data_IF_888478310444
#
_entry.id   IF_888478310444
#
_cell.length_a   1.000
_cell.length_b   1.000
_cell.length_c   1.000
_cell.angle_alpha   90.00
_cell.angle_beta   90.00
_cell.angle_gamma   90.00
#
_symmetry.space_group_name_H-M   'P 1'
#
loop_
_entity.id
_entity.type
_entity.pdbx_description
1 polymer ?
#
# COMPACT_ATOMS: atom_id res chain seq x y z
N UNK A 1 -18.84 -10.33 20.38
CA UNK A 1 -17.40 -10.37 20.91
C UNK A 1 -16.70 -10.28 19.63
N UNK A 2 -15.80 -9.39 20.15
CA UNK A 2 -14.97 -8.83 18.77
C UNK A 2 -13.38 -9.70 18.80
N UNK A 3 -13.05 -10.33 17.75
CA UNK A 3 -12.23 -11.19 17.58
C UNK A 3 -10.90 -10.15 16.86
N UNK A 4 -10.27 -10.56 17.53
CA UNK A 4 -8.87 -9.70 17.34
C UNK A 4 -8.01 -11.09 16.35
N UNK A 5 -6.99 -9.92 15.59
CA UNK A 5 -6.24 -10.58 14.78
C UNK A 5 -5.08 -9.97 14.61
N UNK A 6 -4.20 -10.69 15.16
CA UNK A 6 -3.31 -10.07 15.17
C UNK A 6 -1.93 -10.35 13.85
N UNK A 7 -1.32 -9.30 13.56
CA UNK A 7 -0.57 -9.32 12.56
C UNK A 7 0.95 -8.93 12.82
N UNK A 8 1.87 -9.80 12.14
CA UNK A 8 3.38 -9.66 12.34
C UNK A 8 4.04 -8.90 11.09
N UNK A 9 4.43 -8.20 10.46
CA UNK A 9 5.21 -7.88 9.28
C UNK A 9 6.40 -8.56 9.29
N UNK A 10 6.86 -9.67 8.45
CA UNK A 10 8.14 -10.14 8.05
C UNK A 10 9.20 -9.37 6.92
N UNK A 11 10.53 -9.35 7.04
CA UNK A 11 10.56 -9.13 5.97
C UNK A 11 12.67 -9.44 6.29
N UNK A 12 12.75 -10.10 4.99
CA UNK A 12 13.74 -11.01 4.93
C UNK A 12 15.22 -9.77 4.76
N UNK A 13 15.99 -9.37 5.47
CA UNK A 13 17.13 -8.75 5.46
C UNK A 13 18.18 -8.85 4.18
N UNK A 14 18.24 -10.37 3.94
CA UNK A 14 19.11 -10.40 2.70
C UNK A 14 19.01 -10.37 1.52
N UNK A 15 18.20 -9.69 0.94
CA UNK A 15 17.76 -8.89 -0.40
C UNK A 15 17.33 -7.88 -0.28
N UNK A 16 18.00 -7.07 -1.51
CA UNK A 16 17.57 -5.57 -1.66
C UNK A 16 16.32 -5.70 -2.44
N UNK A 17 15.11 -5.31 -0.98
CA UNK A 17 13.64 -6.36 -2.10
C UNK A 17 12.65 -4.36 -2.49
N UNK A 18 13.50 -3.70 -2.47
CA UNK A 18 12.68 -2.44 -3.06
C UNK A 18 11.75 -2.55 -2.04
N UNK A 19 11.78 -2.87 -0.59
CA UNK A 19 10.99 -3.11 0.47
C UNK A 19 9.66 -4.10 0.54
N UNK A 20 9.88 -5.02 -0.17
CA UNK A 20 8.94 -6.11 -0.25
C UNK A 20 8.85 -6.69 1.35
N UNK A 21 7.75 -6.85 1.74
CA UNK A 21 7.76 -7.72 3.06
C UNK A 21 6.10 -8.68 3.09
N UNK A 22 6.05 -9.80 3.87
CA UNK A 22 4.89 -10.57 4.28
C UNK A 22 4.22 -10.21 5.50
N UNK A 23 3.28 -10.22 5.51
CA UNK A 23 1.93 -9.74 6.69
C UNK A 23 1.55 -11.27 6.69
N UNK A 24 1.97 -11.73 7.95
CA UNK A 24 1.65 -13.05 8.68
C UNK A 24 0.56 -12.81 9.91
N UNK A 25 -0.07 -13.77 10.30
CA UNK A 25 -0.72 -14.00 11.58
C UNK A 25 0.34 -14.80 12.52
N UNK A 26 -0.03 -14.49 13.80
CA UNK A 26 0.49 -15.44 14.82
C UNK A 26 1.05 -16.47 14.81
N UNK A 27 0.61 -17.48 14.18
CA UNK A 27 0.78 -18.66 13.57
C UNK A 27 1.90 -18.80 12.11
N UNK A 28 2.09 -17.90 11.85
CA UNK A 28 3.06 -17.86 10.83
C UNK A 28 2.66 -18.18 9.24
N UNK A 29 1.44 -18.31 9.46
CA UNK A 29 -0.04 -18.41 8.00
C UNK A 29 0.51 -16.78 7.55
N UNK A 30 1.22 -16.88 6.09
CA UNK A 30 0.88 -15.82 4.93
C UNK A 30 -0.33 -15.20 4.93
N UNK A 31 -0.36 -14.05 5.26
CA UNK A 31 -2.19 -13.36 4.84
C UNK A 31 -1.71 -12.48 3.46
N UNK A 32 -0.97 -11.34 3.71
CA UNK A 32 -0.32 -11.01 2.64
C UNK A 32 1.41 -10.56 2.31
N UNK A 33 1.06 -10.91 0.96
CA UNK A 33 2.29 -10.14 0.97
C UNK A 33 2.57 -8.90 -0.38
N UNK A 34 3.30 -8.19 0.48
CA UNK A 34 3.32 -6.84 0.03
C UNK A 34 4.13 -6.25 -1.25
N UNK A 35 4.61 -6.51 -2.23
CA UNK A 35 5.43 -5.95 -3.19
C UNK A 35 5.69 -4.89 -4.15
N UNK A 36 6.67 -3.76 -3.55
CA UNK A 36 7.21 -2.66 -4.34
C UNK A 36 7.52 -3.03 -6.02
N UNK A 37 7.00 -1.45 -6.38
CA UNK A 37 7.53 -2.02 -8.09
C UNK A 37 7.96 -0.20 -8.49
N UNK A 38 8.82 0.02 -9.44
CA UNK A 38 8.74 1.29 -10.47
C UNK A 38 7.81 1.19 -11.49
N UNK A 39 7.05 2.18 -11.78
CA UNK A 39 6.05 2.11 -12.98
C UNK A 39 6.68 3.26 -14.04
N UNK A 40 6.45 3.27 -14.89
CA UNK A 40 6.42 4.46 -15.90
C UNK A 40 5.46 4.92 -16.31
N UNK A 41 5.02 6.29 -16.30
CA UNK A 41 3.56 7.20 -16.64
C UNK A 41 3.89 7.48 -18.16
N UNK A 42 3.03 7.67 -18.82
CA UNK A 42 2.46 7.90 -19.97
C UNK A 42 3.79 9.13 -20.84
N UNK A 43 3.42 9.81 -19.45
CA UNK A 43 5.15 10.94 -19.30
C UNK A 43 6.02 10.97 -19.19
N UNK A 44 6.83 9.47 -19.12
CA UNK A 44 7.67 9.02 -18.70
C UNK A 44 8.51 9.50 -17.05
N UNK A 45 7.41 9.46 -16.39
CA UNK A 45 7.78 9.88 -14.89
C UNK A 45 7.73 8.43 -14.40
N UNK A 46 8.22 8.40 -13.45
CA UNK A 46 8.60 6.87 -12.28
C UNK A 46 7.45 7.04 -11.24
N UNK A 47 6.76 6.68 -10.90
CA UNK A 47 6.34 6.34 -9.66
C UNK A 47 6.21 4.95 -8.83
N UNK A 48 6.43 5.43 -7.56
CA UNK A 48 5.90 4.28 -6.69
C UNK A 48 5.24 3.00 -6.36
N UNK A 49 4.71 2.71 -6.60
CA UNK A 49 3.47 1.46 -6.73
C UNK A 49 3.71 0.44 -5.33
N UNK A 50 2.80 0.43 -4.73
CA UNK A 50 2.95 -1.20 -3.98
C UNK A 50 1.75 -1.74 -4.22
N UNK A 51 1.54 -3.27 -4.37
CA UNK A 51 0.65 -4.11 -4.51
C UNK A 51 0.56 -5.03 -3.33
N UNK A 52 -0.58 -5.01 -2.47
CA UNK A 52 -1.20 -6.33 -1.71
C UNK A 52 -1.57 -7.24 -1.90
N UNK A 53 -0.82 -8.08 -2.08
CA UNK A 53 -1.53 -9.58 -2.55
C UNK A 53 -2.07 -10.53 -1.85
N UNK A 54 -3.10 -11.53 -1.99
CA UNK A 54 -3.59 -12.23 -0.49
C UNK A 54 -2.31 -13.65 -0.76
N UNK A 55 -2.89 -14.43 0.22
CA UNK A 55 -1.79 -15.98 0.16
C UNK A 55 -1.59 -16.36 -0.90
N UNK A 56 -2.50 -16.67 -1.99
CA UNK A 56 -3.02 -16.79 -3.48
C UNK A 56 -2.37 -16.22 -4.65
N UNK A 57 -1.71 -15.29 -4.08
CA UNK A 57 -0.90 -14.12 -4.89
C UNK A 57 -2.00 -13.68 -5.86
N UNK A 58 -3.37 -13.46 -5.63
CA UNK A 58 -3.89 -12.42 -5.77
C UNK A 58 -4.30 -10.67 -5.49
N UNK A 59 -4.35 -9.86 -6.15
CA UNK A 59 -3.63 -8.38 -6.21
C UNK A 59 -5.00 -8.28 -5.57
N UNK A 60 -5.05 -7.88 -4.51
CA UNK A 60 -6.23 -7.55 -3.31
C UNK A 60 -6.09 -5.60 -3.44
N UNK A 61 -5.00 -4.53 -3.41
CA UNK A 61 -5.13 -3.47 -3.27
C UNK A 61 -3.87 -3.05 -3.93
N UNK A 62 -3.51 -1.71 -4.93
CA UNK A 62 -2.70 -1.22 -5.45
C UNK A 62 -2.16 0.46 -4.27
N UNK A 63 -1.05 0.56 -4.10
CA UNK A 63 -1.12 1.66 -3.42
C UNK A 63 0.01 2.50 -4.38
N UNK A 64 -0.74 4.08 -4.92
CA UNK A 64 0.45 4.79 -5.61
C UNK A 64 0.87 5.97 -4.99
N UNK A 65 2.05 5.97 -4.66
CA UNK A 65 2.70 7.12 -4.04
C UNK A 65 2.03 8.72 -4.89
N UNK A 66 1.84 9.62 -4.79
CA UNK A 66 1.36 10.64 -5.79
C UNK A 66 2.78 11.74 -5.05
N UNK A 67 3.92 11.92 -5.81
CA UNK A 67 4.73 13.29 -5.65
C UNK A 67 4.01 14.39 -5.32
N UNK A 68 3.60 14.56 -4.19
CA UNK A 68 3.43 15.96 -3.14
C UNK A 68 4.01 16.21 -2.45
N UNK A 69 4.28 17.54 -1.85
CA UNK A 69 4.65 18.40 -0.33
C UNK A 69 4.50 16.86 0.59
N UNK A 70 2.96 16.94 1.06
CA UNK A 70 2.26 16.56 1.69
C UNK A 70 2.26 14.61 2.02
N UNK A 71 3.24 14.01 1.41
CA UNK A 71 3.34 12.13 0.97
C UNK A 71 1.96 11.94 0.73
N UNK A 72 1.47 11.85 -0.18
CA UNK A 72 0.11 11.56 -0.65
C UNK A 72 -0.09 10.27 -1.41
N UNK A 73 -0.77 9.25 -0.97
CA UNK A 73 -1.55 8.51 -1.56
C UNK A 73 -2.42 7.99 -2.24
N UNK A 74 -2.63 7.00 -3.41
CA UNK A 74 -4.40 6.88 -3.92
C UNK A 74 -3.90 5.52 -3.89
N UNK A 75 -5.15 4.85 -3.11
CA UNK A 75 -5.18 3.20 -2.90
C UNK A 75 -6.46 3.03 -3.91
N UNK A 76 -6.37 1.65 -4.80
CA UNK A 76 -7.00 1.49 -5.62
C UNK A 76 -7.17 -0.34 -5.69
N UNK A 77 -8.60 -0.85 -5.93
CA UNK A 77 -8.73 -2.16 -6.28
C UNK A 77 -7.85 -2.71 -7.04
N UNK A 78 -7.79 -4.68 -6.60
CA UNK A 78 -6.45 -4.73 -7.21
C UNK A 78 -5.46 -4.13 -8.31
N UNK A 79 -5.44 -4.30 -8.95
CA UNK A 79 -4.14 -3.60 -10.15
C UNK A 79 -4.78 -2.48 -10.52
N UNK A 80 -5.65 -2.32 -10.42
CA UNK A 80 -6.72 -0.87 -10.76
C UNK A 80 -5.74 0.27 -10.88
N UNK A 81 -5.98 1.40 -11.93
CA UNK A 81 -5.23 2.20 -12.20
C UNK A 81 -5.96 3.21 -12.59
N UNK A 82 -7.26 3.40 -12.53
CA UNK A 82 -8.33 4.50 -12.62
C UNK A 82 -9.42 5.15 -11.62
N UNK A 83 -9.66 6.06 -11.67
CA UNK A 83 -10.79 6.77 -10.92
C UNK A 83 -11.79 5.85 -10.31
N UNK A 84 -12.42 4.62 -11.13
CA UNK A 84 -13.36 4.07 -10.85
C UNK A 84 -13.00 3.05 -10.20
N UNK A 85 -11.32 2.33 -9.56
CA UNK A 85 -10.91 1.47 -9.05
C UNK A 85 -10.47 2.34 -7.47
N UNK A 86 -10.39 3.56 -7.75
CA UNK A 86 -10.35 4.24 -6.25
C UNK A 86 -11.18 3.90 -5.00
N UNK A 87 -10.38 3.22 -4.00
CA UNK A 87 -11.03 3.00 -2.81
C UNK A 87 -10.60 4.63 -1.69
N UNK A 88 -9.52 4.91 -1.55
CA UNK A 88 -9.30 6.02 -0.60
C UNK A 88 -8.28 6.88 -1.03
N UNK A 89 -7.86 7.99 -0.46
CA UNK A 89 -7.06 8.68 -0.39
C UNK A 89 -6.06 9.15 0.76
N UNK A 90 -4.90 8.96 0.85
CA UNK A 90 -4.76 9.04 1.99
C UNK A 90 -3.54 10.08 2.18
N UNK A 91 -2.86 10.99 3.20
CA UNK A 91 -2.02 12.08 3.14
C UNK A 91 -1.42 12.21 4.29
N UNK A 92 -0.13 12.67 4.69
CA UNK A 92 0.25 12.81 5.77
C UNK A 92 -0.50 14.42 6.35
N UNK A 93 -0.74 13.94 7.87
CA UNK A 93 -1.14 15.25 8.61
C UNK A 93 -0.52 16.67 8.55
N UNK A 94 1.08 15.87 8.63
CA UNK A 94 1.85 17.41 8.78
C UNK A 94 3.22 17.47 8.17
N UNK A 95 4.03 17.89 7.76
CA UNK A 95 5.20 17.55 6.67
C UNK A 95 6.50 17.66 8.03
N UNK A 96 6.16 18.34 9.28
CA UNK A 96 7.01 18.59 9.77
C UNK A 96 6.70 17.69 11.35
N UNK A 97 6.32 16.40 11.54
CA UNK A 97 6.07 15.71 12.33
C UNK A 97 7.34 14.41 12.27
N UNK A 98 7.68 14.18 13.31
CA UNK A 98 8.40 13.11 13.53
C UNK A 98 7.90 11.76 13.80
N UNK A 99 6.28 11.66 14.14
CA UNK A 99 5.08 10.83 14.41
C UNK A 99 4.40 10.67 12.82
N UNK A 100 4.37 9.35 12.47
CA UNK A 100 3.87 9.30 11.25
C UNK A 100 2.37 9.19 11.60
N UNK A 101 1.16 10.29 11.06
CA UNK A 101 -0.07 10.75 11.25
C UNK A 101 -0.73 10.31 9.77
N UNK A 102 -1.79 10.02 9.61
CA UNK A 102 -2.15 9.85 8.33
C UNK A 102 -3.67 10.53 8.59
N UNK A 103 -4.20 11.30 7.69
CA UNK A 103 -5.72 12.11 7.33
C UNK A 103 -5.98 10.83 5.72
N UNK A 104 -7.60 9.67 6.06
CA UNK A 104 -8.01 9.03 5.25
C UNK A 104 -9.18 9.98 4.30
N UNK A 105 -9.19 9.96 3.02
CA UNK A 105 -10.68 10.24 2.62
C UNK A 105 -11.18 8.92 1.92
N UNK A 106 -12.08 8.39 2.07
CA UNK A 106 -12.88 7.67 0.94
C UNK A 106 -12.94 8.39 0.10
N UNK A 107 -12.96 7.24 -0.84
CA UNK A 107 -13.37 7.91 -2.57
C UNK A 107 -15.04 7.91 -2.41
N UNK A 108 -15.48 8.71 -3.47
CA UNK A 108 -17.23 9.59 -3.40
C UNK A 108 -17.60 8.33 -4.81
N UNK A 109 -18.60 7.10 -3.91
CA UNK A 109 -18.99 6.37 -4.72
C UNK A 109 -19.81 7.16 -5.57
N UNK A 110 -20.23 8.05 -6.42
CA UNK A 110 -21.07 8.37 -7.31
C UNK A 110 -21.26 7.41 -8.52
#
# INVERSE_FOLDING_TARGET
MTQHFDLAIVRKVNTITRGNFEVQDINGNILFNAKGFLMHRPKGFLMHRRVLFDAAGKPLVTLQKVRSLHDRWQVFRGEGKDFKDLIFNAKRSSMLQLKTELVVFLANIT
#
